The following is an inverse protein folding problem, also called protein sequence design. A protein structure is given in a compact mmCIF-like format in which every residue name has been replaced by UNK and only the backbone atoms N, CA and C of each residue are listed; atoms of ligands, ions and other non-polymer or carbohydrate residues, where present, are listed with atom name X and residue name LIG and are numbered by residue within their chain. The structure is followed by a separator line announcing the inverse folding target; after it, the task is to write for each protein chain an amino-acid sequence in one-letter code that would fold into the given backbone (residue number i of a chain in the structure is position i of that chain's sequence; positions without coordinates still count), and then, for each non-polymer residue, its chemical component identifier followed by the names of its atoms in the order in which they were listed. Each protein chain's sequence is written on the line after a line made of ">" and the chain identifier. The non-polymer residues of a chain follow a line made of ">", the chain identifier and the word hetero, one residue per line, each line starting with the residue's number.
data_IF_474592394432
#
_entry.id   IF_474592394432
#
_cell.length_a   1.000
_cell.length_b   1.000
_cell.length_c   1.000
_cell.angle_alpha   90.00
_cell.angle_beta   90.00
_cell.angle_gamma   90.00
#
_symmetry.space_group_name_H-M   'P 1'
#
loop_
_entity.id
_entity.type
_entity.pdbx_description
1 polymer ?
#
# COMPACT_ATOMS: atom_id res chain seq x y z
N UNK A 1 0.59 -1.90 -3.45
CA UNK A 1 0.51 -3.09 -3.72
C UNK A 1 1.54 -3.31 -2.26
N UNK A 2 0.93 -4.60 -1.33
CA UNK A 2 1.26 -5.11 -0.03
C UNK A 2 1.82 -6.80 -0.68
N UNK A 3 3.21 -6.89 -0.51
CA UNK A 3 3.69 -8.14 -0.80
C UNK A 3 3.36 -9.25 0.50
N UNK A 4 2.93 -10.08 0.50
CA UNK A 4 3.06 -11.23 1.83
C UNK A 4 4.36 -12.00 1.72
N UNK A 5 4.92 -11.54 2.46
CA UNK A 5 6.86 -12.68 2.51
C UNK A 5 6.16 -13.35 3.05
N UNK A 6 6.00 -14.62 2.54
CA UNK A 6 6.36 -15.95 2.82
C UNK A 6 7.44 -16.75 2.03
N UNK A 7 8.76 -16.42 2.39
CA UNK A 7 9.81 -17.35 1.72
C UNK A 7 10.31 -17.64 0.90
N UNK A 8 9.98 -16.41 -0.53
CA UNK A 8 10.88 -16.31 -1.45
C UNK A 8 10.79 -14.46 -2.11
N UNK A 9 10.99 -14.24 -2.91
CA UNK A 9 11.18 -12.89 -3.67
C UNK A 9 10.55 -12.94 -4.99
N UNK A 10 8.93 -12.47 -5.06
CA UNK A 10 8.41 -12.91 -5.85
C UNK A 10 9.16 -12.18 -6.83
N UNK A 11 8.44 -12.97 -8.15
CA UNK A 11 9.11 -13.15 -9.34
C UNK A 11 8.30 -11.78 -10.03
N UNK A 12 9.06 -10.42 -10.43
CA UNK A 12 8.10 -9.25 -11.11
C UNK A 12 7.62 -9.84 -12.50
N UNK A 13 8.24 -11.01 -13.30
CA UNK A 13 7.62 -10.87 -14.71
C UNK A 13 6.54 -12.39 -14.51
N UNK A 14 6.90 -13.09 -13.30
CA UNK A 14 5.24 -13.80 -12.84
C UNK A 14 4.08 -12.87 -12.40
N UNK A 15 3.85 -11.74 -11.86
CA UNK A 15 3.04 -10.56 -11.56
C UNK A 15 2.33 -9.80 -12.54
N UNK A 16 3.48 -9.57 -13.50
CA UNK A 16 3.04 -8.28 -14.55
C UNK A 16 2.10 -8.77 -15.49
N UNK A 17 1.73 -9.92 -15.93
CA UNK A 17 1.04 -10.38 -17.15
C UNK A 17 -0.61 -10.20 -16.87
N UNK A 18 -1.08 -10.56 -16.09
CA UNK A 18 -2.33 -10.67 -14.97
C UNK A 18 -3.21 -9.24 -14.95
N UNK A 19 -3.18 -8.27 -15.12
CA UNK A 19 -3.73 -7.24 -14.88
C UNK A 19 -4.71 -6.60 -15.63
N UNK A 20 -5.10 -7.23 -16.87
CA UNK A 20 -6.37 -6.89 -17.89
C UNK A 20 -7.49 -7.61 -17.15
N UNK A 21 -8.42 -6.72 -16.16
CA UNK A 21 -9.64 -7.36 -15.89
C UNK A 21 -10.59 -7.68 -16.84
N UNK A 22 -10.84 -8.72 -17.24
CA UNK A 22 -12.01 -9.43 -18.22
C UNK A 22 -11.26 -10.77 -19.14
N UNK A 23 -9.95 -10.55 -19.08
CA UNK A 23 -9.21 -11.56 -19.66
C UNK A 23 -8.78 -12.37 -18.02
N UNK A 24 -8.40 -11.87 -17.07
CA UNK A 24 -8.18 -12.50 -16.35
C UNK A 24 -8.93 -13.80 -15.62
N UNK A 25 -10.39 -13.70 -15.31
CA UNK A 25 -11.47 -14.72 -15.42
C UNK A 25 -11.04 -15.90 -15.90
N UNK A 26 -11.09 -15.75 -17.17
CA UNK A 26 -10.80 -16.86 -18.45
C UNK A 26 -9.55 -17.50 -18.38
N UNK A 27 -7.93 -16.65 -18.19
CA UNK A 27 -7.02 -17.00 -18.24
C UNK A 27 -6.45 -17.80 -16.80
N UNK A 28 -6.89 -17.19 -15.49
CA UNK A 28 -7.24 -17.35 -14.40
C UNK A 28 -7.51 -19.51 -14.04
N UNK A 29 -8.97 -19.83 -14.91
CA UNK A 29 -9.50 -20.31 -14.53
C UNK A 29 -9.11 -21.60 -15.66
N UNK A 30 -8.85 -21.13 -16.61
CA UNK A 30 -8.67 -22.51 -17.59
C UNK A 30 -6.73 -22.35 -18.18
N UNK A 31 -6.18 -21.46 -17.72
CA UNK A 31 -4.44 -22.02 -18.40
C UNK A 31 -3.71 -21.25 -17.45
N UNK A 32 -3.82 -21.02 -16.15
CA UNK A 32 -2.75 -21.26 -15.30
C UNK A 32 -3.79 -21.41 -14.04
N UNK A 33 -2.84 -22.07 -13.57
CA UNK A 33 -3.17 -22.21 -11.82
C UNK A 33 -2.60 -21.51 -11.42
N UNK A 34 -3.78 -21.06 -10.67
CA UNK A 34 -3.52 -19.25 -9.40
C UNK A 34 -2.10 -19.27 -8.50
N UNK A 35 -1.75 -18.55 -9.12
CA UNK A 35 0.05 -17.99 -8.61
C UNK A 35 -0.55 -17.61 -6.98
N UNK A 36 -0.76 -17.87 -5.90
CA UNK A 36 -1.03 -17.99 -4.84
C UNK A 36 0.04 -16.35 -4.36
N UNK A 37 1.27 -16.50 -4.74
CA UNK A 37 2.19 -15.76 -4.49
C UNK A 37 2.11 -14.11 -5.13
N UNK A 38 1.62 -13.97 -5.61
CA UNK A 38 1.43 -12.83 -6.44
C UNK A 38 -0.12 -11.84 -6.26
N UNK A 39 -0.15 -12.06 -4.64
CA UNK A 39 -0.92 -10.88 -3.92
C UNK A 39 -0.78 -9.38 -4.13
N UNK A 40 -1.05 -8.25 -4.59
CA UNK A 40 -0.26 -7.15 -5.05
C UNK A 40 -1.76 -6.27 -3.93
N UNK A 41 -1.29 -5.29 -3.41
CA UNK A 41 -2.19 -4.15 -2.63
C UNK A 41 -1.60 -2.67 -2.99
N UNK A 42 -2.74 -1.83 -3.23
CA UNK A 42 -2.37 -0.46 -3.72
C UNK A 42 -2.14 0.17 -2.34
N UNK A 43 -0.87 0.41 -1.86
CA UNK A 43 -0.54 1.81 -1.07
C UNK A 43 -0.19 3.05 -1.69
N UNK A 44 -0.11 4.34 -0.35
CA UNK A 44 0.76 5.78 -1.05
C UNK A 44 2.36 5.52 -0.10
N UNK A 45 2.90 5.53 -0.98
CA UNK A 45 4.43 5.76 -0.36
C UNK A 45 3.75 7.42 0.56
N UNK A 46 4.60 7.31 1.68
CA UNK A 46 4.31 8.36 2.61
C UNK A 46 5.86 8.74 3.10
N UNK A 47 7.02 7.88 2.62
CA UNK A 47 8.77 8.04 3.29
C UNK A 47 9.34 7.44 2.96
N UNK A 48 9.98 8.49 2.29
CA UNK A 48 11.39 7.78 1.58
C UNK A 48 13.08 7.35 2.57
N UNK A 49 13.66 7.19 2.16
CA UNK A 49 15.06 6.80 2.80
C UNK A 49 15.24 8.31 3.33
N UNK A 50 15.41 8.23 4.68
CA UNK A 50 16.45 9.66 5.47
C UNK A 50 15.25 10.80 6.09
N UNK A 51 13.57 9.71 5.70
CA UNK A 51 12.55 10.37 6.57
C UNK A 51 12.23 10.36 8.12
N UNK A 52 11.61 11.17 8.32
CA UNK A 52 11.11 10.72 9.72
C UNK A 52 9.64 10.79 9.61
N UNK A 53 9.00 9.33 9.34
CA UNK A 53 7.52 9.47 9.89
C UNK A 53 6.88 9.28 10.67
N UNK A 54 6.04 10.15 11.41
CA UNK A 54 5.36 10.09 12.49
C UNK A 54 4.00 9.77 12.30
N UNK A 55 3.11 8.60 12.70
CA UNK A 55 1.57 9.07 11.87
C UNK A 55 0.93 8.69 13.92
N UNK A 56 0.29 9.69 13.49
CA UNK A 56 -1.05 9.90 15.14
C UNK A 56 -1.55 8.70 15.37
N UNK A 57 -2.85 9.00 16.50
CA UNK A 57 -3.64 7.69 16.71
C UNK A 57 -5.12 8.14 15.61
N UNK A 58 -5.26 8.72 15.20
CA UNK A 58 -5.78 9.53 14.03
C UNK A 58 -5.35 9.32 12.71
N UNK A 59 -4.36 8.81 12.43
CA UNK A 59 -3.45 8.40 11.40
C UNK A 59 -3.31 9.12 10.35
N UNK A 60 -3.26 10.81 11.18
CA UNK A 60 -2.68 11.61 10.33
C UNK A 60 -0.80 11.69 10.36
N UNK A 61 -0.53 12.11 9.24
CA UNK A 61 1.03 11.86 8.83
C UNK A 61 1.42 13.08 9.57
N UNK A 62 3.15 12.89 9.61
CA UNK A 62 4.30 14.48 9.89
C UNK A 62 5.59 13.81 9.06
N UNK A 63 5.71 14.31 8.51
CA UNK A 63 7.22 14.16 8.05
C UNK A 63 8.07 15.04 7.99
N UNK A 64 9.12 14.80 9.26
CA UNK A 64 10.39 15.62 9.37
C UNK A 64 9.59 16.45 10.18
N UNK A 65 8.84 16.77 11.29
CA UNK A 65 8.23 17.37 12.07
C UNK A 65 7.10 18.32 11.57
N UNK A 66 6.95 17.94 10.09
CA UNK A 66 6.07 18.90 9.55
C UNK A 66 5.05 18.32 9.06
N UNK A 67 3.42 18.89 9.51
CA UNK A 67 1.88 17.73 8.83
C UNK A 67 2.24 18.09 7.79
N UNK A 68 2.01 16.98 7.21
CA UNK A 68 1.83 16.78 5.72
C UNK A 68 0.24 16.47 5.39
N UNK A 69 -0.31 17.36 4.45
CA UNK A 69 -1.21 17.54 3.69
C UNK A 69 -1.71 16.41 3.11
N UNK A 70 -2.70 15.85 3.26
CA UNK A 70 -3.18 14.49 2.44
C UNK A 70 -5.11 14.36 2.29
N UNK A 71 -4.91 15.54 1.42
CA UNK A 71 -6.50 15.50 1.10
C UNK A 71 -7.18 14.73 -0.45
N UNK A 72 -6.72 13.45 -0.12
CA UNK A 72 -6.81 12.52 -0.95
C UNK A 72 -7.64 11.12 0.53
N UNK A 73 -7.12 11.32 1.79
CA UNK A 73 -7.30 10.73 2.91
C UNK A 73 -8.69 11.43 3.38
N UNK A 74 -9.68 10.68 3.53
CA UNK A 74 -11.00 10.60 3.82
C UNK A 74 -11.76 9.86 4.72
N UNK A 75 -11.27 8.80 5.63
CA UNK A 75 -11.72 8.10 6.48
C UNK A 75 -10.57 7.72 7.39
N UNK A 76 -10.22 8.93 8.34
CA UNK A 76 -9.55 8.74 9.35
C UNK A 76 -9.67 8.09 10.73
N UNK A 77 -9.24 7.60 11.50
CA UNK A 77 -9.23 7.14 12.77
C UNK A 77 -9.72 7.81 13.46
N UNK A 78 -11.50 7.60 14.05
CA UNK A 78 -11.77 8.35 15.42
C UNK A 78 -11.23 7.93 16.54
N UNK A 79 -11.12 8.38 17.30
CA UNK A 79 -11.03 8.25 19.14
C UNK A 79 -11.87 7.68 19.54
N UNK A 80 -13.15 7.31 18.86
CA UNK A 80 -14.28 6.46 19.66
C UNK A 80 -14.13 5.04 18.83
N UNK A 81 -12.96 4.49 17.89
CA UNK A 81 -13.12 3.40 17.00
C UNK A 81 -12.07 2.56 17.91
N UNK A 82 -11.56 2.50 18.87
CA UNK A 82 -11.10 1.27 19.80
C UNK A 82 -10.17 0.37 18.67
N UNK A 83 -10.41 0.59 17.52
CA UNK A 83 -10.05 -0.46 16.73
C UNK A 83 -8.36 -0.90 15.99
N UNK A 84 -7.77 -1.86 16.38
CA UNK A 84 -6.46 -2.10 16.03
C UNK A 84 -5.86 -1.53 14.41
N UNK A 85 -6.96 -0.34 14.16
CA UNK A 85 -6.38 0.05 12.68
C UNK A 85 -5.49 1.33 13.28
N UNK A 86 -5.66 2.01 14.23
CA UNK A 86 -6.03 3.74 14.35
C UNK A 86 -3.80 3.15 15.05
N UNK A 87 -3.13 2.85 14.96
CA UNK A 87 -2.00 2.12 15.61
C UNK A 87 -1.15 3.26 15.07
N UNK A 88 -0.82 4.08 16.13
CA UNK A 88 0.31 5.33 16.05
C UNK A 88 1.52 4.57 15.07
N UNK A 89 2.77 5.35 14.64
CA UNK A 89 3.93 5.26 13.56
C UNK A 89 4.79 5.93 14.01
N UNK A 90 5.91 5.94 14.60
CA UNK A 90 7.40 6.39 14.30
C UNK A 90 8.20 5.38 14.06
N UNK A 91 8.91 5.83 13.02
CA UNK A 91 9.70 5.77 11.75
C UNK A 91 10.91 6.22 11.67
N UNK A 92 12.29 6.01 11.19
CA UNK A 92 12.97 6.97 10.35
C UNK A 92 13.55 5.95 9.54
N UNK A 93 13.55 6.31 8.40
CA UNK A 93 13.28 5.35 7.39
C UNK A 93 14.37 4.53 6.34
N UNK A 94 15.12 3.69 6.49
CA UNK A 94 16.24 3.51 5.91
C UNK A 94 16.74 3.60 4.80
N UNK A 95 18.12 3.15 4.40
CA UNK A 95 18.14 2.92 2.94
C UNK A 95 17.43 2.05 2.02
N UNK A 96 17.15 2.35 1.23
CA UNK A 96 16.69 1.07 -0.02
C UNK A 96 15.02 0.30 0.95
N UNK A 97 14.48 1.40 1.31
CA UNK A 97 13.31 1.15 2.53
C UNK A 97 12.38 2.46 1.91
N UNK A 98 10.79 2.14 1.93
CA UNK A 98 10.00 2.94 2.13
C UNK A 98 8.71 3.02 2.83
N UNK A 99 8.13 3.86 3.48
CA UNK A 99 7.50 3.56 4.20
C UNK A 99 5.96 3.97 3.33
N UNK A 100 4.62 3.15 3.46
CA UNK A 100 3.34 2.72 2.75
C UNK A 100 2.39 2.85 3.94
N UNK A 101 1.75 3.32 3.22
CA UNK A 101 0.30 3.33 4.06
C UNK A 101 -1.13 3.72 2.99
N UNK A 102 -2.23 3.00 3.45
CA UNK A 102 -3.34 3.00 2.65
C UNK A 102 -4.49 4.68 2.68
N UNK A 103 -5.30 4.77 2.09
CA UNK A 103 -5.52 6.13 2.21
C UNK A 103 -6.72 6.21 3.14
N UNK A 104 -7.63 5.07 2.75
CA UNK A 104 -8.44 4.22 4.29
C UNK A 104 -7.94 4.48 5.29
N UNK A 105 -7.25 5.21 6.31
CA UNK A 105 -6.69 4.90 7.27
C UNK A 105 -7.00 4.09 8.11
N UNK A 106 -8.55 4.00 8.35
CA UNK A 106 -9.05 3.54 9.30
C UNK A 106 -9.57 2.05 8.99
N UNK A 107 -9.32 1.81 7.74
CA UNK A 107 -9.36 -0.01 7.60
C UNK A 107 -8.33 -0.25 6.01
N UNK A 108 -6.79 -0.10 6.78
CA UNK A 108 -5.82 -0.12 5.90
C UNK A 108 -4.88 -1.71 6.89
N UNK A 109 -4.64 -2.77 6.03
CA UNK A 109 -3.42 -3.46 6.42
C UNK A 109 -2.30 -2.31 5.83
N UNK A 110 -1.76 -2.02 6.42
CA UNK A 110 -0.58 -1.19 5.86
C UNK A 110 0.74 -0.96 7.33
N UNK A 111 2.12 -0.01 7.04
CA UNK A 111 3.32 0.18 7.17
C UNK A 111 3.12 0.07 9.36
N UNK A 112 1.73 0.51 9.65
CA UNK A 112 1.08 0.39 11.16
C UNK A 112 1.30 -0.59 11.72
N UNK A 113 0.73 -1.87 10.87
CA UNK A 113 -0.16 -3.19 11.21
C UNK A 113 0.98 -4.03 10.92
N UNK A 114 1.76 -4.01 10.21
CA UNK A 114 2.59 -5.17 9.44
C UNK A 114 3.68 -5.90 10.80
N UNK A 115 3.57 -7.05 10.96
CA UNK A 115 4.27 -8.11 12.31
C UNK A 115 5.84 -7.92 12.01
N UNK A 116 6.42 -7.60 10.84
CA UNK A 116 7.84 -7.22 10.39
C UNK A 116 8.61 -5.97 10.66
N UNK A 117 7.84 -4.75 10.92
CA UNK A 117 8.14 -3.98 11.40
C UNK A 117 7.29 -2.81 10.09
N UNK A 118 7.59 -1.52 10.21
CA UNK A 118 6.72 -1.18 9.23
C UNK A 118 7.33 -0.68 7.91
N UNK A 119 8.29 -0.96 7.09
CA UNK A 119 9.50 -0.74 6.16
C UNK A 119 9.14 -1.80 5.19
N UNK A 120 9.11 -1.15 3.89
CA UNK A 120 8.70 -1.90 2.38
C UNK A 120 10.30 -1.35 1.80
N UNK A 121 10.73 -2.83 1.18
CA UNK A 121 12.08 -2.46 0.71
C UNK A 121 11.69 -2.18 -1.04
N UNK A 122 12.38 -1.41 -1.00
CA UNK A 122 12.18 -0.90 -2.62
C UNK A 122 12.27 -1.79 -3.16
N UNK A 123 12.40 -2.72 -3.97
CA UNK A 123 12.51 -4.04 -4.55
C UNK A 123 11.68 -4.69 -5.01
N UNK A 124 10.70 -4.35 -3.65
CA UNK A 124 9.06 -5.28 -4.02
C UNK A 124 7.98 -4.39 -4.28
N UNK A 125 8.74 -2.65 -4.73
CA UNK A 125 7.54 -1.87 -5.61
C UNK A 125 7.75 -2.68 -7.01
N UNK A 126 6.47 -2.87 -7.17
CA UNK A 126 6.12 -3.33 -8.59
C UNK A 126 5.89 -1.97 -9.52
N UNK A 127 5.30 -1.11 -8.97
CA UNK A 127 5.34 0.13 -9.84
C UNK A 127 4.31 0.89 -9.53
N UNK A 128 4.10 2.04 -10.30
CA UNK A 128 2.76 2.91 -10.20
C UNK A 128 1.66 2.91 -10.81
N UNK A 129 0.77 3.41 -10.00
CA UNK A 129 -0.88 3.16 -10.08
C UNK A 129 -0.74 4.92 -11.14
N UNK A 130 -0.92 4.93 -12.14
CA UNK A 130 -1.17 5.88 -12.81
C UNK A 130 -2.97 6.25 -13.31
N UNK A 131 -3.42 4.84 -14.01
CA UNK A 131 -4.86 5.06 -14.24
C UNK A 131 -5.85 4.34 -13.19
N UNK A 132 -7.01 4.70 -13.32
CA UNK A 132 -8.26 3.36 -12.74
C UNK A 132 -9.27 3.13 -13.84
N UNK A 133 -9.31 2.15 -14.15
CA UNK A 133 -10.35 1.68 -15.03
C UNK A 133 -11.75 1.24 -14.14
N UNK A 134 -11.68 0.91 -13.06
CA UNK A 134 -12.93 1.05 -12.56
C UNK A 134 -12.56 1.14 -10.98
N UNK A 135 -14.36 1.54 -10.46
CA UNK A 135 -15.88 1.50 -11.42
C UNK A 135 -15.75 2.17 -12.57
N UNK A 136 -17.01 1.83 -13.59
CA UNK A 136 -16.56 3.14 -14.51
C UNK A 136 -17.14 4.46 -14.16
N UNK A 137 -17.29 4.74 -13.53
CA UNK A 137 -18.19 6.34 -12.52
C UNK A 137 -16.82 6.51 -12.13
N UNK A 138 -16.11 6.33 -12.36
CA UNK A 138 -14.50 6.36 -11.60
C UNK A 138 -13.13 6.77 -12.41
N UNK A 139 -13.93 6.04 -13.58
CA UNK A 139 -12.59 5.63 -14.74
C UNK A 139 -12.07 7.11 -14.90
N UNK A 140 -10.39 7.08 -14.52
CA UNK A 140 -9.56 8.20 -15.41
C UNK A 140 -8.27 8.11 -14.82
N UNK A 141 -7.33 9.16 -14.86
CA UNK A 141 -5.79 9.46 -14.55
C UNK A 141 -5.91 9.39 -13.00
N UNK A 142 -5.15 8.94 -12.48
CA UNK A 142 -4.94 8.96 -10.93
C UNK A 142 -4.04 10.13 -10.52
N UNK A 143 -4.50 11.50 -10.36
CA UNK A 143 -3.67 12.60 -9.77
C UNK A 143 -2.71 12.20 -8.44
N UNK A 144 -1.48 12.95 -8.20
CA UNK A 144 -1.21 12.83 -7.60
C UNK A 144 -1.16 14.05 -5.98
#
# INVERSE_FOLDING_TARGET
>A
PVWKLEGGQPNPLKCGFVTFPGISWVVDRVLLQRYPECEAWIKRVVGVPGDVVEVNSRGAVSINGTAFNEPYVTNFCSDRDGMIGCKGLYAVVPEGNVVVLGDNRRNSQDARRWPGGPFLPDNQIIGRAVFRFWPPTRIGPLSN
#
